data_IF_933892732815
#
_entry.id   IF_933892732815
#
_cell.length_a   1.000
_cell.length_b   1.000
_cell.length_c   1.000
_cell.angle_alpha   90.00
_cell.angle_beta   90.00
_cell.angle_gamma   90.00
#
_symmetry.space_group_name_H-M   'P 1'
#
loop_
_entity.id
_entity.type
_entity.pdbx_description
1 polymer ?
#
# COMPACT_ATOMS: atom_id res chain seq x y z
N UNK A 1 -2.35 6.79 -26.64
CA UNK A 1 -2.35 5.53 -26.96
C UNK A 1 -1.50 4.90 -26.83
N UNK A 2 -0.20 5.49 -26.59
CA UNK A 2 0.98 4.36 -26.42
C UNK A 2 1.07 4.38 -24.91
N UNK A 3 1.31 5.35 -23.98
CA UNK A 3 1.49 5.41 -22.63
C UNK A 3 0.63 4.87 -21.73
N UNK A 4 -1.06 4.33 -22.10
CA UNK A 4 -1.60 3.43 -21.70
C UNK A 4 -1.26 2.37 -22.15
N UNK A 5 -0.76 1.93 -23.34
CA UNK A 5 -0.09 0.42 -23.62
C UNK A 5 1.20 0.19 -22.49
N UNK A 6 1.96 1.47 -22.46
CA UNK A 6 3.18 0.82 -21.30
C UNK A 6 2.60 0.87 -20.11
N UNK A 7 1.84 1.47 -19.58
CA UNK A 7 0.65 1.22 -17.90
C UNK A 7 0.46 -0.24 -17.85
N UNK A 8 -0.07 -0.61 -19.08
CA UNK A 8 -0.27 -2.09 -19.21
C UNK A 8 0.90 -3.22 -19.08
N UNK A 9 1.99 -2.97 -19.87
CA UNK A 9 3.03 -3.66 -19.61
C UNK A 9 3.73 -3.53 -18.26
N UNK A 10 3.34 -2.75 -17.26
CA UNK A 10 3.96 -2.39 -16.25
C UNK A 10 3.56 -3.69 -15.20
N UNK A 11 2.41 -4.63 -15.50
CA UNK A 11 2.13 -5.85 -15.04
C UNK A 11 2.23 -6.68 -15.86
N UNK A 12 3.20 -6.91 -16.82
CA UNK A 12 3.05 -8.25 -17.80
C UNK A 12 3.84 -9.19 -17.51
N UNK A 13 4.01 -10.36 -17.36
CA UNK A 13 4.23 -11.93 -17.24
C UNK A 13 5.87 -11.60 -17.07
N UNK A 14 6.05 -11.10 -18.72
CA UNK A 14 7.65 -10.94 -19.00
C UNK A 14 8.42 -9.78 -18.42
N UNK A 15 9.60 -10.23 -17.21
CA UNK A 15 10.56 -9.82 -16.70
C UNK A 15 10.77 -8.30 -17.54
N UNK A 16 11.30 -8.54 -18.38
CA UNK A 16 11.98 -7.48 -19.11
C UNK A 16 11.33 -6.53 -19.98
N UNK A 17 9.58 -6.89 -19.81
CA UNK A 17 8.86 -5.80 -20.27
C UNK A 17 8.45 -4.81 -19.28
N UNK A 18 8.04 -5.35 -18.01
CA UNK A 18 8.52 -4.67 -16.74
C UNK A 18 8.95 -3.40 -16.69
N UNK A 19 10.56 -4.46 -16.48
CA UNK A 19 11.31 -3.26 -16.28
C UNK A 19 11.49 -2.17 -17.50
N UNK A 20 11.83 -2.86 -18.49
CA UNK A 20 11.65 -1.23 -19.77
C UNK A 20 10.69 -0.44 -19.43
N UNK A 21 9.37 -0.54 -19.65
CA UNK A 21 7.91 -0.09 -18.85
C UNK A 21 8.51 0.54 -17.63
N UNK A 22 8.62 -0.05 -16.72
CA UNK A 22 9.36 0.80 -14.98
C UNK A 22 10.45 2.11 -15.28
N UNK A 23 11.29 1.65 -16.68
CA UNK A 23 12.28 3.12 -16.76
C UNK A 23 11.59 4.06 -17.42
N UNK A 24 10.44 3.70 -18.49
CA UNK A 24 10.38 4.38 -19.27
C UNK A 24 9.20 5.50 -18.52
N UNK A 25 8.60 5.11 -17.48
CA UNK A 25 7.56 5.15 -16.30
C UNK A 25 8.85 6.93 -15.45
N UNK A 26 9.59 5.88 -15.39
CA UNK A 26 10.32 6.79 -14.41
C UNK A 26 11.00 7.79 -15.75
N UNK A 27 11.80 7.63 -16.50
CA UNK A 27 11.79 8.49 -17.75
C UNK A 27 10.81 9.88 -17.97
N UNK A 28 9.75 9.57 -18.28
CA UNK A 28 8.46 9.92 -18.27
C UNK A 28 8.59 11.57 -17.10
N UNK A 29 8.47 11.01 -15.67
CA UNK A 29 8.20 11.93 -14.80
C UNK A 29 9.43 12.36 -14.19
N UNK A 30 10.67 11.93 -14.61
CA UNK A 30 11.89 13.03 -14.70
C UNK A 30 12.33 14.08 -15.20
N UNK A 31 11.08 14.13 -16.88
CA UNK A 31 10.63 15.28 -17.81
C UNK A 31 10.12 15.96 -17.47
N UNK A 32 8.87 15.51 -16.83
CA UNK A 32 7.86 16.29 -15.71
C UNK A 32 8.35 17.35 -15.40
N UNK A 33 9.18 16.46 -14.21
CA UNK A 33 9.59 17.35 -13.04
C UNK A 33 10.60 18.28 -13.76
N UNK A 34 11.67 18.12 -14.41
CA UNK A 34 12.38 19.16 -15.03
C UNK A 34 11.31 20.42 -15.87
N UNK A 35 10.60 19.99 -16.27
CA UNK A 35 9.57 21.42 -16.93
C UNK A 35 8.76 21.75 -15.93
N UNK A 36 8.56 21.36 -14.81
CA UNK A 36 8.02 22.01 -13.70
C UNK A 36 8.84 23.23 -13.23
N UNK A 37 10.12 22.71 -12.74
CA UNK A 37 11.73 23.55 -13.04
C UNK A 37 11.88 24.78 -13.54
N UNK A 38 11.78 24.18 -14.66
CA UNK A 38 11.78 25.60 -16.09
C UNK A 38 10.33 25.98 -16.16
N UNK A 39 9.66 26.32 -14.85
CA UNK A 39 8.40 26.64 -14.95
C UNK A 39 7.37 26.28 -16.65
N UNK A 40 7.64 25.86 -17.06
CA UNK A 40 7.15 25.42 -18.13
C UNK A 40 5.32 24.61 -17.63
N UNK A 41 4.14 24.47 -18.77
CA UNK A 41 2.91 24.05 -18.05
C UNK A 41 2.73 22.79 -18.17
N UNK A 42 2.38 22.14 -17.16
CA UNK A 42 2.58 20.51 -17.04
C UNK A 42 1.09 19.85 -16.94
N UNK A 43 -0.16 20.80 -16.94
CA UNK A 43 -1.05 20.55 -16.77
C UNK A 43 -1.45 19.29 -17.96
N UNK A 44 -1.15 19.54 -19.37
CA UNK A 44 -1.59 18.97 -20.02
C UNK A 44 -0.59 17.13 -20.43
N UNK A 45 0.10 16.92 -19.29
CA UNK A 45 0.91 16.01 -19.16
C UNK A 45 -0.31 14.84 -19.12
N UNK A 46 -0.09 14.00 -20.17
CA UNK A 46 -0.80 13.07 -20.31
C UNK A 46 -0.77 11.45 -18.71
N UNK A 47 0.76 11.43 -18.51
CA UNK A 47 0.14 10.55 -17.26
C UNK A 47 0.26 11.03 -16.11
N UNK A 48 0.27 12.48 -15.81
CA UNK A 48 -0.25 13.23 -14.64
C UNK A 48 -1.79 13.50 -14.38
N UNK A 49 -2.41 12.69 -15.53
CA UNK A 49 -3.94 13.03 -15.24
C UNK A 49 -3.95 11.43 -14.03
N UNK A 50 -5.54 12.24 -13.41
CA UNK A 50 -5.44 11.42 -11.58
C UNK A 50 -6.14 9.93 -11.93
N UNK A 51 -6.28 9.77 -13.10
CA UNK A 51 -6.64 8.15 -13.75
C UNK A 51 -5.88 7.38 -13.69
N UNK A 52 -4.88 7.96 -14.79
CA UNK A 52 -3.16 7.12 -14.42
C UNK A 52 -2.63 7.04 -13.87
N UNK A 53 -2.30 7.80 -13.12
CA UNK A 53 -1.09 8.36 -11.52
C UNK A 53 -2.23 6.94 -10.82
N UNK A 54 -3.26 7.03 -10.51
CA UNK A 54 -4.10 5.47 -9.71
C UNK A 54 -3.70 4.36 -10.37
N UNK A 55 -3.90 4.30 -11.66
CA UNK A 55 -3.28 2.55 -12.73
C UNK A 55 -2.14 2.35 -12.41
N UNK A 56 -1.40 3.67 -12.46
CA UNK A 56 0.62 3.39 -12.36
C UNK A 56 0.59 3.27 -11.14
N UNK A 57 0.39 3.34 -9.83
CA UNK A 57 0.38 3.13 -8.13
C UNK A 57 0.19 1.79 -8.10
N UNK A 58 -1.13 1.64 -8.29
CA UNK A 58 -2.18 0.19 -8.22
C UNK A 58 -0.73 -0.93 -9.05
N UNK A 59 -0.57 -0.65 -10.15
CA UNK A 59 0.05 -1.51 -11.31
C UNK A 59 1.17 -1.97 -10.87
N UNK A 60 1.98 -1.10 -9.80
CA UNK A 60 3.41 -1.22 -9.21
C UNK A 60 3.33 -1.71 -7.62
N UNK A 61 1.66 -1.21 -7.45
CA UNK A 61 1.69 -2.44 -5.87
C UNK A 61 1.50 -3.60 -6.23
N UNK A 62 1.00 -4.44 -7.56
CA UNK A 62 1.27 -5.59 -8.28
C UNK A 62 2.54 -5.78 -8.35
N UNK A 63 3.09 -5.31 -9.26
CA UNK A 63 4.69 -5.40 -9.83
C UNK A 63 5.24 -6.05 -7.89
N UNK A 64 4.91 -5.36 -6.87
CA UNK A 64 5.52 -5.55 -5.85
C UNK A 64 5.54 -6.76 -5.12
N UNK A 65 4.46 -7.33 -5.14
CA UNK A 65 4.08 -8.55 -5.33
C UNK A 65 4.71 -9.84 -5.76
N UNK A 66 5.44 -9.27 -6.64
CA UNK A 66 6.23 -10.32 -7.61
C UNK A 66 7.61 -10.88 -6.88
N UNK A 67 8.23 -11.42 -7.82
CA UNK A 67 9.77 -11.90 -7.20
C UNK A 67 10.75 -10.58 -7.64
N UNK A 68 10.91 -10.09 -6.10
CA UNK A 68 12.11 -9.00 -6.01
C UNK A 68 12.63 -9.05 -7.17
N UNK A 69 13.23 -7.90 -7.66
CA UNK A 69 13.99 -7.75 -9.17
C UNK A 69 15.31 -6.96 -7.92
N UNK A 70 16.51 -7.22 -8.79
CA UNK A 70 17.59 -6.15 -8.62
C UNK A 70 17.51 -4.92 -7.92
N UNK A 71 18.49 -4.15 -6.66
CA UNK A 71 18.72 -3.07 -6.11
C UNK A 71 18.07 -1.51 -7.20
N UNK A 72 18.67 -1.79 -8.31
CA UNK A 72 18.38 -0.61 -9.48
C UNK A 72 16.84 -0.88 -9.50
N UNK A 73 15.94 -1.74 -9.72
CA UNK A 73 14.65 -1.95 -10.21
C UNK A 73 14.31 -1.78 -9.20
N UNK A 74 14.16 -2.02 -7.89
CA UNK A 74 13.63 -2.17 -6.60
C UNK A 74 13.44 -0.17 -6.17
N UNK A 75 14.46 0.48 -6.85
CA UNK A 75 14.66 2.15 -6.23
C UNK A 75 13.65 2.83 -7.50
N UNK A 76 13.73 2.01 -8.82
CA UNK A 76 12.68 2.84 -9.38
C UNK A 76 11.27 2.36 -9.31
N UNK A 77 10.56 1.40 -8.31
CA UNK A 77 9.46 1.17 -8.06
C UNK A 77 9.11 1.97 -6.52
N UNK A 78 10.02 2.04 -6.34
CA UNK A 78 10.29 3.06 -5.15
C UNK A 78 9.61 4.35 -5.60
N UNK A 79 10.52 5.24 -6.57
CA UNK A 79 10.25 6.35 -6.66
C UNK A 79 8.94 6.81 -7.85
N UNK A 80 8.85 5.88 -8.51
CA UNK A 80 7.43 5.52 -9.46
C UNK A 80 6.58 5.90 -8.53
N UNK A 81 6.37 4.85 -7.10
CA UNK A 81 4.98 4.34 -6.53
C UNK A 81 4.92 5.88 -5.92
N UNK A 82 5.98 6.70 -5.14
CA UNK A 82 5.81 7.23 -4.56
C UNK A 82 5.50 9.00 -5.29
N UNK A 83 6.13 8.95 -6.30
CA UNK A 83 5.46 10.36 -7.34
C UNK A 83 4.32 9.93 -7.88
N UNK A 84 3.60 9.07 -8.18
CA UNK A 84 2.37 8.60 -8.55
C UNK A 84 1.28 9.04 -6.77
N UNK A 85 1.09 8.57 -6.37
CA UNK A 85 0.92 8.42 -5.00
C UNK A 85 0.98 10.00 -4.54
N UNK A 86 1.98 10.92 -4.02
CA UNK A 86 2.10 12.03 -4.16
C UNK A 86 1.48 12.85 -5.20
N UNK A 87 1.51 12.82 -6.49
CA UNK A 87 1.08 13.90 -7.06
C UNK A 87 -0.70 13.26 -7.55
N UNK A 88 -0.88 12.26 -7.42
CA UNK A 88 -2.56 11.92 -7.42
C UNK A 88 -3.47 12.89 -6.18
N UNK A 89 -2.59 12.76 -5.06
CA UNK A 89 -2.88 13.50 -3.91
C UNK A 89 -3.07 14.62 -3.98
N UNK A 90 -1.95 15.80 -4.69
CA UNK A 90 -2.11 17.02 -5.09
C UNK A 90 -3.17 17.14 -5.98
N UNK A 91 -3.30 16.61 -6.34
CA UNK A 91 -4.34 16.58 -8.35
C UNK A 91 -5.33 16.32 -8.15
N UNK A 92 -5.58 15.91 -7.14
CA UNK A 92 -7.17 15.55 -6.94
C UNK A 92 -8.01 16.37 -5.30
N UNK A 93 -6.53 16.77 -4.69
CA UNK A 93 -7.34 17.69 -3.66
C UNK A 93 -7.26 19.48 -4.67
N UNK A 94 -6.75 19.43 -5.34
CA UNK A 94 -7.74 20.50 -6.43
C UNK A 94 -8.87 20.64 -7.00
N UNK A 95 -9.86 19.22 -6.57
CA UNK A 95 -10.83 19.16 -7.51
C UNK A 95 -12.15 20.02 -6.25
N UNK A 96 -13.11 20.69 -7.68
CA UNK A 96 -14.15 21.25 -6.06
C UNK A 96 -14.92 20.37 -5.35
N UNK A 97 -14.98 19.07 -5.87
CA UNK A 97 -16.36 18.20 -5.39
C UNK A 97 -16.01 16.95 -5.60
N UNK A 98 -16.20 15.40 -4.99
CA UNK A 98 -15.76 14.34 -5.40
C UNK A 98 -17.13 14.11 -6.94
N UNK A 99 -18.44 14.38 -6.91
CA UNK A 99 -19.34 14.44 -8.28
C UNK A 99 -18.82 15.06 -9.47
N UNK A 100 -18.20 15.93 -9.22
CA UNK A 100 -17.55 17.25 -10.30
C UNK A 100 -16.28 16.23 -10.75
N UNK A 101 -15.74 15.97 -10.08
CA UNK A 101 -14.40 15.44 -10.07
C UNK A 101 -14.82 14.52 -11.03
N UNK A 102 -15.75 12.98 -10.83
CA UNK A 102 -15.88 11.40 -11.56
C UNK A 102 -17.13 12.35 -12.62
N UNK A 103 -17.61 13.22 -12.92
CA UNK A 103 -18.70 13.52 -14.18
C UNK A 103 -17.86 14.64 -15.22
N UNK A 104 -16.80 14.93 -14.66
CA UNK A 104 -15.66 15.83 -15.80
C UNK A 104 -15.12 14.55 -16.31
N UNK A 105 -14.65 13.41 -16.66
CA UNK A 105 -14.11 12.58 -16.75
C UNK A 105 -14.41 11.92 -18.03
N UNK A 106 -13.49 11.93 -18.82
CA UNK A 106 -13.54 11.06 -20.15
C UNK A 106 -14.08 9.81 -20.12
N UNK A 107 -14.79 8.66 -21.03
CA UNK A 107 -14.98 7.27 -21.11
C UNK A 107 -13.53 6.62 -20.35
N UNK A 108 -12.47 7.13 -21.09
CA UNK A 108 -11.14 6.26 -20.73
C UNK A 108 -10.77 6.56 -19.59
N UNK A 109 -10.89 7.73 -18.92
CA UNK A 109 -10.23 7.80 -17.54
C UNK A 109 -11.31 7.12 -16.27
N UNK A 110 -12.41 6.94 -16.26
CA UNK A 110 -13.15 5.94 -15.97
C UNK A 110 -13.11 4.65 -16.00
N UNK A 111 -12.20 4.24 -17.23
CA UNK A 111 -12.32 2.52 -17.45
C UNK A 111 -10.75 2.97 -16.96
N UNK A 112 -9.76 3.87 -16.50
CA UNK A 112 -8.56 3.30 -15.69
C UNK A 112 -8.99 3.23 -13.94
N UNK A 113 -9.68 4.42 -13.67
CA UNK A 113 -10.05 4.05 -12.01
C UNK A 113 -10.20 2.49 -12.22
N UNK A 114 -11.32 2.03 -12.47
CA UNK A 114 -12.23 0.68 -12.38
C UNK A 114 -10.96 -0.55 -12.96
N UNK A 115 -10.20 0.00 -13.60
CA UNK A 115 -9.11 -1.16 -13.96
C UNK A 115 -8.07 -0.80 -12.69
N UNK A 116 -7.59 -0.23 -12.29
CA UNK A 116 -6.71 0.39 -10.48
C UNK A 116 -7.55 -0.22 -9.43
N UNK A 117 -8.44 0.06 -9.15
CA UNK A 117 -9.58 -1.14 -8.64
C UNK A 117 -9.33 -2.43 -8.07
N UNK A 118 -9.27 -3.16 -9.65
CA UNK A 118 -9.53 -4.16 -9.90
C UNK A 118 -7.65 -4.60 -9.51
N UNK A 119 -7.18 -4.11 -10.00
CA UNK A 119 -5.26 -4.45 -9.79
C UNK A 119 -5.14 -3.97 -8.25
N UNK A 120 -5.43 -2.70 -7.72
CA UNK A 120 -5.46 -3.33 -6.19
C UNK A 120 -6.56 -3.91 -5.67
N UNK A 121 -7.50 -4.74 -5.71
CA UNK A 121 -7.99 -5.82 -5.52
C UNK A 121 -8.61 -5.57 -4.33
N UNK A 122 -9.54 -4.45 -4.38
CA UNK A 122 -10.47 -4.19 -2.96
C UNK A 122 -11.92 -3.97 -3.77
N UNK A 123 -12.62 -4.52 -3.34
CA UNK A 123 -14.24 -4.45 -3.89
C UNK A 123 -14.77 -3.59 -3.01
N UNK A 124 -14.68 -3.80 -1.73
CA UNK A 124 -14.88 -2.91 -0.67
C UNK A 124 -14.18 -1.15 -1.24
N UNK A 125 -13.18 -0.88 -1.23
CA UNK A 125 -12.68 0.36 -1.83
C UNK A 125 -13.52 1.02 -3.18
N UNK A 126 -13.52 -0.35 -4.39
CA UNK A 126 -14.37 0.25 -5.64
C UNK A 126 -15.69 0.81 -5.10
N UNK A 127 -16.62 0.03 -4.21
CA UNK A 127 -17.69 0.28 -4.32
C UNK A 127 -18.03 1.67 -3.37
N UNK A 128 -17.15 1.81 -2.02
CA UNK A 128 -17.16 3.12 -1.32
C UNK A 128 -16.76 4.83 -2.25
N UNK A 129 -16.09 3.75 -3.16
CA UNK A 129 -15.17 5.60 -4.23
C UNK A 129 -16.88 5.46 -5.23
N UNK A 130 -17.10 4.06 -5.87
CA UNK A 130 -18.65 4.64 -6.56
C UNK A 130 -19.79 5.26 -5.70
N UNK A 131 -19.99 5.05 -4.66
CA UNK A 131 -20.82 5.64 -3.74
C UNK A 131 -19.99 7.07 -3.30
N UNK A 132 -19.20 7.51 -3.03
CA UNK A 132 -18.55 8.43 -2.84
C UNK A 132 -18.46 9.54 -4.27
N UNK A 133 -18.91 9.08 -5.15
CA UNK A 133 -18.51 9.69 -6.89
C UNK A 133 -20.01 9.86 -7.46
N UNK A 134 -21.15 9.25 -6.77
CA UNK A 134 -22.84 9.05 -7.26
C UNK A 134 -23.60 10.30 -6.40
N UNK A 135 -23.35 9.99 -5.14
CA UNK A 135 -24.07 11.90 -4.48
C UNK A 135 -23.71 13.23 -5.10
N UNK A 136 -24.60 13.64 -5.25
CA UNK A 136 -24.88 14.47 -5.65
C UNK A 136 -25.09 15.80 -3.78
N UNK A 137 -24.72 15.13 -2.95
CA UNK A 137 -25.12 16.15 -1.46
C UNK A 137 -24.51 16.96 -1.88
N UNK A 138 -24.94 18.58 -2.41
CA UNK A 138 -24.65 19.99 -2.35
C UNK A 138 -25.09 20.55 -0.94
N UNK A 139 -25.01 19.52 -0.27
CA UNK A 139 -25.41 19.46 1.33
C UNK A 139 -24.31 20.48 2.30
N UNK A 140 -24.39 21.88 1.68
CA UNK A 140 -23.81 23.24 2.97
C UNK A 140 -23.57 22.26 4.63
N UNK A 141 -22.71 21.30 4.90
CA UNK A 141 -23.54 20.80 6.08
C UNK A 141 -22.50 20.15 7.09
N UNK A 142 -21.25 20.00 6.73
CA UNK A 142 -19.93 19.59 7.67
C UNK A 142 -19.02 19.64 6.62
N UNK A 143 -18.33 20.19 7.60
CA UNK A 143 -16.58 21.12 7.14
C UNK A 143 -15.56 20.32 6.98
N UNK A 144 -15.60 19.37 6.43
CA UNK A 144 -14.59 19.09 5.21
C UNK A 144 -14.59 19.16 3.62
N UNK A 145 -13.30 19.62 3.06
CA UNK A 145 -14.40 19.08 1.66
C UNK A 145 -14.11 18.25 0.92
N UNK A 146 -15.06 17.92 0.40
CA UNK A 146 -15.82 16.62 -0.01
C UNK A 146 -14.21 16.09 -1.05
N UNK A 147 -13.29 16.65 -1.63
CA UNK A 147 -12.25 16.50 -2.53
C UNK A 147 -10.80 15.81 -2.02
N UNK A 148 -10.78 16.93 -0.75
CA UNK A 148 -10.01 16.34 0.50
C UNK A 148 -10.03 14.74 1.26
N UNK A 149 -11.43 14.40 1.30
CA UNK A 149 -11.55 13.39 1.58
C UNK A 149 -11.54 12.30 0.48
N UNK A 150 -11.83 12.62 -0.61
CA UNK A 150 -11.77 11.80 -2.13
C UNK A 150 -9.70 11.77 -2.11
N UNK A 151 -9.19 12.63 -1.65
CA UNK A 151 -7.83 12.38 -1.89
C UNK A 151 -7.43 11.11 -1.05
N UNK A 152 -7.60 11.72 0.25
CA UNK A 152 -7.11 11.09 1.26
C UNK A 152 -8.05 9.41 1.40
N UNK A 153 -8.78 9.48 0.50
CA UNK A 153 -9.47 7.66 -0.03
C UNK A 153 -8.77 7.00 -0.48
N UNK A 154 -7.99 7.69 -1.59
CA UNK A 154 -7.11 6.85 -2.52
C UNK A 154 -5.92 6.78 -2.22
N UNK A 155 -5.13 7.45 -1.38
CA UNK A 155 -3.60 7.49 -0.56
C UNK A 155 -3.92 6.57 0.66
N UNK A 156 -5.05 6.30 1.37
CA UNK A 156 -5.25 5.41 2.49
C UNK A 156 -5.47 4.03 1.99
N UNK A 157 -6.01 4.08 0.74
CA UNK A 157 -6.67 2.86 0.07
C UNK A 157 -4.47 2.02 -0.50
N UNK A 158 -4.28 3.05 -1.02
CA UNK A 158 -2.99 2.19 -1.45
C UNK A 158 -2.05 2.08 -0.61
N UNK A 159 -1.72 2.54 0.79
CA UNK A 159 -0.99 2.62 1.93
C UNK A 159 -1.85 1.70 2.68
N UNK A 160 -3.09 1.11 2.96
CA UNK A 160 -3.44 0.10 3.24
C UNK A 160 -3.03 -1.14 2.45
N UNK A 161 -2.88 -1.16 1.23
CA UNK A 161 -2.43 -2.14 0.04
C UNK A 161 -1.01 -2.33 0.66
N UNK A 162 0.12 -1.27 0.75
CA UNK A 162 1.61 -1.40 1.10
C UNK A 162 1.69 -2.16 2.82
N UNK A 163 0.41 -1.85 3.64
CA UNK A 163 0.52 -2.30 5.03
C UNK A 163 0.46 -4.03 4.74
N UNK A 164 -0.58 -4.06 4.03
CA UNK A 164 -0.60 -5.67 3.43
C UNK A 164 0.64 -6.31 2.60
N UNK A 165 0.80 -5.82 2.07
CA UNK A 165 2.23 -6.28 1.07
C UNK A 165 2.87 -6.75 2.10
N UNK A 166 3.77 -5.47 3.10
CA UNK A 166 4.98 -5.79 4.25
C UNK A 166 4.29 -7.12 5.02
N UNK A 167 3.30 -7.12 5.51
CA UNK A 167 3.09 -8.21 6.73
C UNK A 167 2.87 -9.65 5.56
N UNK A 168 2.32 -9.68 4.53
CA UNK A 168 2.12 -10.82 3.81
C UNK A 168 3.54 -11.35 2.87
N UNK A 169 4.34 -10.57 2.87
CA UNK A 169 5.34 -11.09 1.50
C UNK A 169 6.46 -10.87 2.19
N UNK A 170 7.87 -11.30 1.48
CA UNK A 170 8.81 -11.74 2.29
C UNK A 170 9.78 -10.20 2.80
N UNK A 171 11.01 -10.26 3.52
CA UNK A 171 11.66 -9.34 3.99
C UNK A 171 12.33 -8.50 2.80
N UNK A 172 12.39 -8.98 1.51
CA UNK A 172 13.09 -7.77 0.44
C UNK A 172 12.19 -7.17 0.08
N UNK A 173 10.66 -7.86 0.30
CA UNK A 173 9.41 -6.46 -0.15
C UNK A 173 9.31 -5.34 1.24
N UNK A 174 9.53 -5.98 2.49
CA UNK A 174 9.20 -5.01 3.66
C UNK A 174 10.03 -4.07 3.38
N UNK A 175 11.49 -4.19 2.92
CA UNK A 175 12.11 -2.92 2.85
C UNK A 175 12.31 -2.21 1.61
N UNK A 176 11.52 -2.35 0.48
CA UNK A 176 11.20 -1.73 -0.31
C UNK A 176 10.10 -0.53 0.11
N UNK A 177 9.15 -1.46 0.68
CA UNK A 177 7.66 -1.06 1.38
C UNK A 177 7.61 0.54 1.95
N UNK A 178 9.20 0.15 3.12
CA UNK A 178 9.65 1.11 4.09
C UNK A 178 10.28 2.09 3.18
N UNK A 179 10.98 1.53 2.55
CA UNK A 179 11.47 2.84 1.72
C UNK A 179 10.64 4.03 0.76
N UNK A 180 9.51 3.08 0.50
CA UNK A 180 8.37 3.88 -0.21
C UNK A 180 7.75 4.98 1.17
N UNK A 181 7.53 4.48 2.16
CA UNK A 181 7.17 5.59 3.34
C UNK A 181 8.07 5.81 3.27
N UNK A 182 9.83 6.00 3.73
CA UNK A 182 10.80 6.98 4.28
C UNK A 182 9.80 8.42 2.91
N UNK A 183 9.53 7.86 1.45
CA UNK A 183 9.83 8.78 0.24
C UNK A 183 8.64 9.60 -0.12
N UNK A 184 7.43 8.68 0.34
CA UNK A 184 5.86 9.47 0.42
C UNK A 184 5.62 10.51 1.86
N UNK A 185 6.30 10.08 2.88
CA UNK A 185 5.56 11.25 4.19
C UNK A 185 6.59 12.23 3.88
N UNK A 186 7.45 12.61 3.27
CA UNK A 186 8.17 14.44 2.99
C UNK A 186 6.73 15.10 2.65
N UNK A 187 6.10 14.09 1.15
CA UNK A 187 5.51 14.76 0.70
C UNK A 187 4.15 15.13 1.08
N UNK A 188 3.53 14.48 1.78
CA UNK A 188 2.24 14.08 2.34
C UNK A 188 2.38 15.11 4.18
N UNK A 189 3.36 15.10 4.25
CA UNK A 189 3.07 15.87 5.91
C UNK A 189 3.11 16.84 6.43
N UNK A 190 2.61 17.60 4.76
CA UNK A 190 2.37 19.45 5.27
C UNK A 190 0.60 19.93 4.95
N UNK A 191 -0.07 17.95 5.32
CA UNK A 191 -1.11 17.94 5.21
C UNK A 191 -1.87 17.84 6.30
N UNK A 192 -3.11 18.39 6.43
CA UNK A 192 -4.06 18.18 8.03
C UNK A 192 -3.91 16.07 8.07
N UNK A 193 -4.27 15.91 7.34
CA UNK A 193 -4.86 14.29 7.03
C UNK A 193 -3.51 13.71 7.55
N UNK A 194 -2.30 13.94 7.46
CA UNK A 194 -1.29 13.32 7.79
C UNK A 194 -1.45 12.33 8.91
N UNK A 195 -1.76 12.27 9.64
CA UNK A 195 -2.15 11.84 10.66
C UNK A 195 -2.92 10.23 10.08
N UNK A 196 -3.91 10.57 9.55
CA UNK A 196 -4.83 9.22 8.80
C UNK A 196 -3.67 8.08 8.01
N UNK A 197 -2.31 8.77 7.61
CA UNK A 197 -1.90 8.25 6.34
C UNK A 197 -0.83 7.53 7.34
N UNK A 198 -0.37 8.20 8.49
CA UNK A 198 0.59 8.03 9.48
C UNK A 198 0.36 6.52 10.00
N UNK A 199 -0.80 6.73 10.70
CA UNK A 199 -1.66 5.08 11.12
C UNK A 199 -1.16 3.72 10.23
N UNK A 200 -1.01 3.91 8.89
CA UNK A 200 -1.04 2.83 8.36
C UNK A 200 0.36 2.63 7.78
N UNK A 201 1.59 3.66 8.22
CA UNK A 201 2.56 3.28 7.77
C UNK A 201 3.36 3.06 8.89
N UNK A 202 2.36 3.33 10.59
CA UNK A 202 3.57 2.85 11.45
C UNK A 202 3.07 1.76 12.07
N UNK A 203 1.64 1.20 11.23
CA UNK A 203 1.28 -0.25 12.09
C UNK A 203 2.19 -1.07 11.93
N UNK A 204 2.67 -1.22 10.48
CA UNK A 204 3.60 -2.43 9.73
C UNK A 204 5.19 -2.14 10.56
N UNK A 205 5.87 -0.73 10.62
CA UNK A 205 6.61 -0.45 11.30
C UNK A 205 6.55 -1.08 12.61
N UNK A 206 5.53 -0.73 13.54
CA UNK A 206 5.75 -1.52 14.90
C UNK A 206 5.60 -2.60 15.17
N UNK A 207 5.33 -3.45 14.25
CA UNK A 207 5.00 -4.89 14.09
C UNK A 207 6.20 -5.54 13.51
N UNK A 208 6.81 -4.91 13.31
CA UNK A 208 8.12 -5.64 13.16
C UNK A 208 9.13 -5.00 13.71
N UNK A 209 9.26 -4.26 14.48
CA UNK A 209 10.24 -3.62 15.76
C UNK A 209 9.59 -4.59 16.74
N UNK A 210 8.32 -4.27 17.14
CA UNK A 210 8.54 -5.06 18.07
C UNK A 210 8.22 -7.00 18.14
N UNK A 211 8.72 -7.51 16.99
CA UNK A 211 8.69 -8.97 16.75
C UNK A 211 6.85 -9.11 16.57
N UNK A 212 6.31 -8.74 16.33
CA UNK A 212 4.48 -8.61 15.94
C UNK A 212 4.03 -9.07 14.72
N UNK A 213 5.32 -9.30 13.71
CA UNK A 213 4.89 -9.28 12.46
C UNK A 213 4.48 -10.80 11.80
N UNK A 214 4.56 -11.83 12.91
CA UNK A 214 3.79 -13.40 13.15
C UNK A 214 4.71 -14.37 12.10
N UNK A 215 6.10 -13.61 12.00
CA UNK A 215 7.08 -14.31 10.85
C UNK A 215 8.16 -14.07 11.85
N UNK A 216 9.28 -14.67 11.44
CA UNK A 216 10.80 -14.66 11.48
C UNK A 216 11.37 -13.64 10.75
N UNK A 217 11.52 -12.65 10.79
CA UNK A 217 12.58 -11.31 10.46
C UNK A 217 13.60 -11.20 10.39
N UNK A 218 14.28 -10.87 9.48
CA UNK A 218 16.10 -10.51 9.82
C UNK A 218 16.30 -9.19 10.21
N UNK A 219 17.38 -9.09 10.95
CA UNK A 219 17.97 -7.94 12.24
C UNK A 219 17.93 -6.80 11.23
N UNK A 220 18.38 -6.81 9.77
CA UNK A 220 18.33 -6.02 8.96
C UNK A 220 16.83 -5.12 8.57
N UNK A 221 15.67 -6.40 8.11
CA UNK A 221 14.52 -5.44 8.09
C UNK A 221 14.15 -4.88 9.05
N UNK A 222 14.31 -5.17 10.60
CA UNK A 222 14.12 -4.71 11.98
C UNK A 222 14.74 -2.86 11.91
N UNK A 223 16.04 -3.19 11.72
CA UNK A 223 16.64 -1.61 11.39
C UNK A 223 16.50 -0.99 10.84
N UNK A 224 15.71 -1.53 9.45
CA UNK A 224 14.86 -0.49 7.94
C UNK A 224 13.89 -0.09 9.09
N UNK A 225 12.94 -0.83 9.52
CA UNK A 225 11.72 -0.39 10.42
C UNK A 225 12.17 0.66 11.27
N UNK A 226 12.68 0.29 12.00
CA UNK A 226 13.21 1.88 13.06
C UNK A 226 13.22 2.91 12.52
N UNK A 227 14.82 2.66 11.71
CA UNK A 227 15.80 3.96 11.17
C UNK A 227 14.08 4.63 10.08
N UNK A 228 12.86 3.83 9.91
CA UNK A 228 11.89 4.76 8.88
C UNK A 228 10.89 4.94 9.90
N UNK A 229 10.16 4.31 11.09
CA UNK A 229 9.50 4.93 12.07
C UNK A 229 10.38 6.03 12.88
N UNK A 230 11.95 6.31 13.30
CA UNK A 230 12.13 7.53 13.54
C UNK A 230 12.48 8.66 12.48
N UNK A 231 12.48 8.14 11.05
CA UNK A 231 12.52 9.51 10.75
C UNK A 231 10.68 10.02 10.33
N UNK A 232 9.78 8.97 10.14
CA UNK A 232 8.39 9.14 10.66
C UNK A 232 7.81 10.11 11.72
N UNK A 233 8.75 9.66 12.95
CA UNK A 233 8.44 10.49 14.21
C UNK A 233 9.46 12.45 13.99
N UNK A 234 10.44 11.88 13.51
CA UNK A 234 10.88 13.71 13.26
C UNK A 234 10.16 14.18 12.72
N UNK A 235 9.59 13.75 11.71
CA UNK A 235 8.95 14.36 10.21
C UNK A 235 7.32 15.18 11.07
N UNK A 236 6.91 14.35 11.90
CA UNK A 236 5.53 14.44 12.31
C UNK A 236 5.90 15.12 14.03
N UNK A 237 6.88 15.24 14.57
CA UNK A 237 7.14 15.52 15.75
C UNK A 237 6.97 14.73 16.58
N UNK A 238 7.76 14.95 17.83
CA UNK A 238 7.64 13.51 18.80
C UNK A 238 6.04 13.72 19.44
N UNK A 239 5.67 14.98 20.19
CA UNK A 239 4.06 14.56 20.43
C UNK A 239 2.72 13.74 19.62
N UNK A 240 3.01 14.51 18.90
CA UNK A 240 1.91 14.02 17.80
C UNK A 240 2.55 12.10 17.22
N UNK A 241 3.69 12.12 16.87
CA UNK A 241 3.92 10.80 16.72
C UNK A 241 3.62 10.07 17.84
N UNK A 242 4.04 9.93 19.58
CA UNK A 242 3.77 9.19 20.51
C UNK A 242 2.12 8.80 20.35
N UNK A 243 1.06 10.20 20.19
CA UNK A 243 -0.37 10.06 20.28
C UNK A 243 -0.85 8.79 19.03
N UNK A 244 -0.41 8.84 17.72
CA UNK A 244 -0.65 7.69 16.44
C UNK A 244 0.00 6.82 17.00
N UNK A 245 1.31 6.78 17.43
CA UNK A 245 1.69 4.84 17.34
C UNK A 245 1.29 4.51 18.90
N UNK A 246 0.58 4.94 20.17
CA UNK A 246 -0.27 4.88 21.14
C UNK A 246 -1.73 4.32 20.29
N UNK A 247 -2.09 4.93 19.36
CA UNK A 247 -3.31 4.64 19.08
C UNK A 247 -3.06 3.68 18.19
N UNK A 248 -2.63 2.98 17.42
CA UNK A 248 -1.50 2.17 16.52
C UNK A 248 -1.24 0.89 17.93
N UNK A 249 -0.80 0.78 18.57
CA UNK A 249 -0.71 -0.07 19.50
C UNK A 249 -2.14 -0.86 20.01
N UNK A 250 -2.70 0.56 20.76
CA UNK A 250 -4.23 -0.08 21.36
C UNK A 250 -4.66 -0.92 20.25
N UNK A 251 -5.00 -0.30 19.26
CA UNK A 251 -6.01 -1.44 18.12
C UNK A 251 -5.32 -2.37 17.55
N UNK A 252 -3.86 -2.79 17.75
CA UNK A 252 -3.54 -4.12 17.47
C UNK A 252 -3.56 -5.07 18.56
N UNK A 253 -3.48 -4.35 19.70
CA UNK A 253 -3.95 -4.94 21.22
C UNK A 253 -5.27 -5.44 21.32
N UNK A 254 -6.07 -4.29 21.16
CA UNK A 254 -7.34 -5.15 20.97
C UNK A 254 -7.92 -6.06 19.85
N UNK A 255 -6.97 -5.82 18.93
CA UNK A 255 -7.43 -6.71 17.68
C UNK A 255 -6.99 -7.94 18.39
N UNK A 256 -5.95 -8.25 18.68
CA UNK A 256 -5.59 -9.68 19.26
C UNK A 256 -5.99 -10.24 20.34
N UNK A 257 -6.68 -9.15 21.52
CA UNK A 257 -7.74 -9.38 22.54
C UNK A 257 -9.20 -10.42 22.13
N UNK A 258 -9.44 -9.80 21.09
CA UNK A 258 -10.87 -9.73 20.42
C UNK A 258 -10.54 -11.22 19.56
N UNK A 259 -8.90 -11.52 19.12
CA UNK A 259 -9.29 -12.75 18.76
C UNK A 259 -8.95 -14.07 19.56
N UNK A 260 -8.62 -13.54 20.63
CA UNK A 260 -8.52 -14.89 21.73
C UNK A 260 -9.31 -14.87 22.67
N UNK A 261 -10.22 -13.40 22.66
CA UNK A 261 -11.45 -13.93 23.42
C UNK A 261 -12.81 -14.60 22.00
N UNK A 262 -12.48 -14.40 20.83
CA UNK A 262 -13.52 -14.93 20.59
C UNK A 262 -12.97 -16.86 20.36
N UNK A 263 -11.96 -17.34 20.28
CA UNK A 263 -11.56 -18.76 20.37
C UNK A 263 -11.97 -18.96 21.50
N UNK A 264 -11.67 -18.42 22.90
CA UNK A 264 -12.19 -19.14 24.42
C UNK A 264 -13.88 -18.98 24.22
N UNK A 265 -14.57 -18.54 23.26
CA UNK A 265 -16.14 -18.25 23.42
C UNK A 265 -16.47 -19.78 22.68
N UNK A 266 -15.72 -19.87 21.24
CA UNK A 266 -15.52 -20.88 20.64
C UNK A 266 -15.25 -22.20 21.40
N UNK A 267 -14.44 -22.49 21.73
CA UNK A 267 -14.60 -23.35 23.24
C UNK A 267 -15.19 -23.57 24.44
N UNK A 268 -15.80 -22.72 24.61
CA UNK A 268 -17.11 -22.53 25.29
C UNK A 268 -18.30 -23.31 24.85
N UNK A 269 -18.34 -22.43 23.81
CA UNK A 269 -19.79 -22.97 23.12
C UNK A 269 -19.86 -23.79 22.51
N UNK A 270 -19.19 -24.38 21.92
CA UNK A 270 -18.50 -25.20 20.79
C UNK A 270 -17.39 -26.31 21.43
N UNK A 271 -17.84 -27.04 22.08
CA UNK A 271 -15.98 -27.33 22.33
C UNK A 271 -15.64 -28.51 21.09
N UNK A 272 -16.40 -29.16 20.77
CA UNK A 272 -16.16 -30.25 19.13
C UNK A 272 -15.80 -29.16 18.44
N UNK A 273 -16.30 -28.34 18.07
CA UNK A 273 -15.68 -27.70 16.47
C UNK A 273 -13.95 -27.39 17.02
N UNK A 274 -14.03 -26.69 18.55
CA UNK A 274 -12.65 -26.13 18.85
C UNK A 274 -11.42 -27.35 19.30
N UNK A 275 -12.16 -28.29 19.41
CA UNK A 275 -11.40 -29.46 19.15
C UNK A 275 -10.47 -30.33 18.12
N UNK A 276 -11.57 -30.15 16.72
CA UNK A 276 -11.67 -30.12 15.65
C UNK A 276 -10.42 -29.30 14.92
N UNK A 277 -10.63 -28.38 14.90
CA UNK A 277 -9.70 -27.00 14.88
C UNK A 277 -8.17 -27.34 15.36
N UNK A 278 -8.35 -28.02 16.36
CA UNK A 278 -7.07 -27.91 17.57
C UNK A 278 -6.38 -29.45 16.61
N UNK A 279 -7.27 -30.58 16.26
CA UNK A 279 -6.64 -31.82 15.77
C UNK A 279 -6.15 -31.40 14.54
N UNK A 280 -7.10 -30.75 13.79
CA UNK A 280 -6.40 -30.43 12.05
C UNK A 280 -4.98 -29.55 12.22
N UNK A 281 -4.79 -28.66 13.23
CA UNK A 281 -3.95 -27.61 13.22
C UNK A 281 -2.21 -28.76 13.87
N UNK A 282 -2.46 -29.17 14.55
CA UNK A 282 -1.60 -30.47 14.81
C UNK A 282 -1.25 -31.18 14.10
N UNK A 283 -2.16 -31.95 13.15
CA UNK A 283 -2.10 -32.71 11.80
C UNK A 283 -0.98 -31.67 10.70
N UNK A 284 -1.34 -30.86 10.73
CA UNK A 284 -0.84 -29.94 10.10
C UNK A 284 0.56 -29.54 10.42
N UNK A 285 1.28 -29.44 11.44
CA UNK A 285 2.22 -29.38 12.20
C UNK A 285 3.27 -30.39 12.10
N UNK A 286 2.14 -31.46 12.19
CA UNK A 286 3.23 -33.33 12.46
C UNK A 286 3.32 -33.30 10.42
N UNK A 287 2.56 -32.80 9.73
CA UNK A 287 3.04 -33.16 8.27
C UNK A 287 4.07 -31.86 7.92
N UNK A 288 4.20 -30.75 8.24
CA UNK A 288 5.16 -30.07 7.89
C UNK A 288 6.55 -30.20 8.71
N UNK A 289 6.19 -30.70 9.47
CA UNK A 289 7.83 -31.16 10.11
C UNK A 289 8.27 -32.50 9.42
N UNK A 290 7.08 -33.58 8.86
CA UNK A 290 7.93 -34.45 8.02
C UNK A 290 8.40 -34.44 7.36
N UNK A 291 7.95 -33.03 6.40
CA UNK A 291 8.48 -32.30 4.75
C UNK A 291 9.57 -31.85 5.39
N UNK A 292 10.10 -31.31 6.48
CA UNK A 292 11.37 -30.62 6.57
C UNK A 292 12.40 -31.90 7.04
N UNK A 293 11.86 -32.78 7.88
CA UNK A 293 12.74 -33.58 8.11
C UNK A 293 13.27 -34.43 6.26
N UNK A 294 12.59 -35.17 5.89
CA UNK A 294 12.42 -35.71 4.27
C UNK A 294 13.56 -34.35 3.53
N UNK A 295 13.49 -33.36 3.55
CA UNK A 295 14.19 -32.17 2.73
C UNK A 295 15.31 -32.37 3.16
N UNK A 296 15.46 -32.28 4.90
CA UNK A 296 16.70 -32.81 5.38
C UNK A 296 17.49 -33.58 4.76
N UNK A 297 17.27 -34.49 4.90
CA UNK A 297 17.69 -36.50 4.59
C UNK A 297 17.98 -36.00 3.36
N UNK A 298 17.35 -36.11 2.21
CA UNK A 298 17.53 -35.75 0.90
C UNK A 298 18.85 -34.75 0.62
N UNK A 299 18.69 -33.76 0.69
CA UNK A 299 19.59 -32.49 0.82
C UNK A 299 21.06 -33.23 1.57
N UNK A 300 21.66 -34.11 2.59
CA UNK A 300 22.41 -34.95 2.81
C UNK A 300 23.28 -36.17 2.06
N UNK A 301 21.76 -36.46 1.23
CA UNK A 301 21.71 -37.51 -0.12
C UNK A 301 23.04 -37.06 -1.25
N UNK A 302 22.59 -35.85 -0.91
CA UNK A 302 22.97 -35.06 -2.73
C UNK A 302 24.20 -34.27 -2.45
N UNK A 303 25.12 -34.38 -1.36
CA UNK A 303 26.20 -33.71 -0.71
C UNK A 303 27.69 -35.36 -0.76
#
# INVERSE_FOLDING_TARGET
AIWMTICKLLIHPHLKLRIYSSALVSKYFASVEQRKKEKLDVTSSFLLQPSRLFLIATAFLKQLRMEPSDTAENKKIVHNLAYSICNLHVLVKQTTSSHQFWSSLGSCDHGAFLEGFELLGSRKAKNTFLLCTASCTDVDGSGLDSSEELASFFVSSLLKKMEKIAMQMEDAHMKIVFSCFSTISPKLNTEAEFSTYAVHMLAPLYKVAEGFAGKVISDEVKQSAEVTRDKLRDLIGVEKFVEIYNSVRKDLKAKRESRKQAEKLVAAVDPARHAKRKLRMSAKHREHKKRKITAMKMGRWLR
#
